data_IF_238358339635
#
_entry.id   IF_238358339635
#
_cell.length_a   1.000
_cell.length_b   1.000
_cell.length_c   1.000
_cell.angle_alpha   90.00
_cell.angle_beta   90.00
_cell.angle_gamma   90.00
#
_symmetry.space_group_name_H-M   'P 1'
#
loop_
_entity.id
_entity.type
_entity.pdbx_description
1 polymer ?
#
# COMPACT_ATOMS: atom_id res chain seq x y z
N UNK A 1 16.56 13.32 -11.17
CA UNK A 1 17.17 11.89 -10.36
C UNK A 1 17.61 12.39 -9.21
N UNK A 2 18.94 12.96 -8.88
CA UNK A 2 19.89 13.24 -7.53
C UNK A 2 18.22 13.40 -6.57
N UNK A 3 17.63 14.37 -6.50
CA UNK A 3 16.53 14.72 -5.52
C UNK A 3 16.19 13.37 -4.95
N UNK A 4 15.51 12.72 -5.46
CA UNK A 4 14.72 11.62 -5.50
C UNK A 4 15.27 10.43 -4.83
N UNK A 5 16.33 10.24 -5.59
CA UNK A 5 17.51 9.49 -4.63
C UNK A 5 17.84 9.65 -2.98
N UNK A 6 18.56 11.23 -2.86
CA UNK A 6 18.75 11.69 -1.25
C UNK A 6 17.15 11.80 -0.66
N UNK A 7 16.31 11.85 -1.05
CA UNK A 7 14.96 11.56 -0.32
C UNK A 7 14.57 10.57 -0.07
N UNK A 8 14.35 9.31 -0.93
CA UNK A 8 14.42 7.79 -0.24
C UNK A 8 15.40 7.63 0.52
N UNK A 9 16.43 8.12 0.26
CA UNK A 9 17.67 7.86 1.35
C UNK A 9 17.43 8.11 2.61
N UNK A 10 17.31 9.45 2.85
CA UNK A 10 16.51 9.69 4.15
C UNK A 10 15.61 8.87 4.47
N UNK A 11 14.45 8.69 3.79
CA UNK A 11 13.37 8.59 4.09
C UNK A 11 13.89 7.01 4.70
N UNK A 12 14.81 6.23 3.75
CA UNK A 12 14.66 4.72 4.62
C UNK A 12 15.77 5.60 5.54
N UNK A 13 16.75 5.86 6.23
CA UNK A 13 17.41 5.98 7.26
C UNK A 13 16.37 6.17 8.72
N UNK A 14 15.25 6.90 8.35
CA UNK A 14 14.56 7.30 9.27
C UNK A 14 13.01 5.62 9.57
N UNK A 15 13.15 4.93 8.23
CA UNK A 15 12.32 4.11 8.60
C UNK A 15 12.94 2.90 9.66
N UNK A 16 14.72 2.70 9.03
CA UNK A 16 15.47 2.14 9.97
C UNK A 16 15.28 2.26 11.41
N UNK A 17 15.56 3.87 11.65
CA UNK A 17 15.32 4.45 13.19
C UNK A 17 14.50 3.84 13.76
N UNK A 18 13.11 3.70 13.03
CA UNK A 18 12.11 3.04 13.70
C UNK A 18 11.27 2.00 13.35
N UNK A 19 12.12 1.25 12.99
CA UNK A 19 11.66 -0.32 12.49
C UNK A 19 10.48 -0.06 11.37
N UNK A 20 10.11 0.56 10.72
CA UNK A 20 9.26 1.04 9.60
C UNK A 20 9.69 0.08 8.30
N UNK A 21 9.03 -0.43 7.56
CA UNK A 21 9.68 -0.49 5.96
C UNK A 21 9.17 0.57 4.59
N UNK A 22 10.04 0.59 4.21
CA UNK A 22 10.47 1.46 3.33
C UNK A 22 9.90 0.57 1.66
N UNK A 23 8.70 1.62 1.01
CA UNK A 23 8.27 0.88 -0.31
C UNK A 23 8.80 2.21 -1.03
N UNK A 24 9.02 1.88 -2.03
CA UNK A 24 9.08 2.70 -3.36
C UNK A 24 7.52 2.71 -4.46
N UNK A 25 7.24 3.71 -4.89
CA UNK A 25 6.34 3.64 -5.45
C UNK A 25 7.05 3.74 -7.08
N UNK A 26 6.59 2.58 -7.99
CA UNK A 26 6.85 2.49 -9.44
C UNK A 26 8.50 2.16 -9.98
N UNK A 27 8.98 2.49 -9.15
CA UNK A 27 10.31 2.95 -9.52
C UNK A 27 11.33 1.80 -9.17
N UNK A 28 11.29 0.53 -9.67
CA UNK A 28 12.05 -0.24 -9.52
C UNK A 28 13.46 -0.29 -9.42
N UNK A 29 13.74 0.76 -10.23
CA UNK A 29 15.71 0.99 -10.20
C UNK A 29 15.81 1.32 -8.71
N UNK A 30 15.21 2.36 -8.64
CA UNK A 30 15.83 3.00 -7.61
C UNK A 30 15.12 2.18 -5.75
N UNK A 31 14.55 1.24 -5.86
CA UNK A 31 14.27 0.02 -5.02
C UNK A 31 15.12 -0.82 -4.85
N UNK A 32 15.53 -1.54 -6.03
CA UNK A 32 17.10 -2.06 -6.03
C UNK A 32 18.28 -0.99 -5.53
N UNK A 33 18.37 0.19 -6.19
CA UNK A 33 19.64 0.23 -5.39
C UNK A 33 19.69 0.66 -4.13
N UNK A 34 18.54 0.95 -3.26
CA UNK A 34 18.18 0.99 -2.06
C UNK A 34 18.01 -0.37 -0.98
N UNK A 35 17.83 -1.61 -1.77
CA UNK A 35 17.36 -3.23 -1.65
C UNK A 35 16.21 -2.93 -0.74
N UNK A 36 15.32 -1.67 -0.74
CA UNK A 36 13.91 -1.54 -0.17
C UNK A 36 12.88 -2.20 -1.34
N UNK A 37 11.59 -2.22 -0.78
CA UNK A 37 10.22 -2.67 -1.17
C UNK A 37 9.60 -1.38 -2.28
N UNK A 38 8.89 -2.60 -3.39
CA UNK A 38 8.20 -2.04 -4.45
C UNK A 38 6.99 -1.90 -4.49
N UNK A 39 6.23 -1.22 -5.11
CA UNK A 39 4.34 -1.07 -5.07
C UNK A 39 4.53 -1.14 -6.62
N UNK A 40 3.92 -1.47 -7.56
CA UNK A 40 3.36 -1.51 -9.14
C UNK A 40 2.30 -1.45 -8.90
N UNK A 41 1.68 -0.35 -10.26
CA UNK A 41 0.29 -0.35 -10.53
C UNK A 41 0.46 -0.71 -11.56
N UNK A 42 -0.58 -0.98 -12.66
CA UNK A 42 -1.13 -1.83 -13.67
C UNK A 42 -0.22 -1.38 -14.80
N UNK A 43 0.75 -0.11 -15.23
CA UNK A 43 1.38 0.49 -16.01
C UNK A 43 2.52 0.79 -15.71
N UNK A 44 3.07 -0.11 -14.66
CA UNK A 44 4.48 0.82 -13.84
C UNK A 44 5.64 -0.92 -13.88
N UNK A 45 5.34 -1.66 -14.80
CA UNK A 45 6.21 -2.36 -15.03
C UNK A 45 5.55 -3.89 -14.87
N UNK A 46 6.74 -5.05 -14.84
CA UNK A 46 5.74 -6.61 -14.94
C UNK A 46 6.33 -6.90 -13.57
N UNK A 47 5.52 -7.57 -12.45
CA UNK A 47 5.97 -8.26 -11.24
C UNK A 47 7.24 -9.14 -11.52
N UNK A 48 7.21 -9.95 -12.75
CA UNK A 48 8.21 -11.44 -12.68
C UNK A 48 9.55 -10.03 -13.48
N UNK A 49 9.38 -9.52 -13.88
CA UNK A 49 11.14 -8.62 -14.32
C UNK A 49 11.24 -8.00 -12.61
N UNK A 50 10.18 -7.31 -11.80
CA UNK A 50 10.66 -6.43 -10.71
C UNK A 50 11.42 -7.66 -9.90
N UNK A 51 10.61 -8.84 -9.25
CA UNK A 51 11.08 -10.22 -8.60
C UNK A 51 12.44 -10.78 -9.12
N UNK A 52 12.50 -10.89 -10.81
CA UNK A 52 13.99 -10.83 -10.88
C UNK A 52 15.11 -9.95 -10.62
N UNK A 53 14.93 -8.70 -10.42
CA UNK A 53 15.89 -7.64 -10.12
C UNK A 53 16.34 -7.59 -8.54
N UNK A 54 14.94 -7.91 -7.79
CA UNK A 54 15.09 -7.20 -6.49
C UNK A 54 15.27 -8.71 -5.44
N UNK A 55 14.94 -9.81 -5.98
CA UNK A 55 15.30 -11.07 -5.45
C UNK A 55 13.82 -11.58 -4.93
N UNK A 56 13.91 -12.90 -4.11
CA UNK A 56 12.19 -13.79 -3.89
C UNK A 56 12.14 -12.95 -2.53
N UNK A 57 13.24 -12.56 -1.83
CA UNK A 57 12.81 -12.01 -0.82
C UNK A 57 11.93 -10.85 -0.39
N UNK A 58 12.04 -9.79 -1.50
CA UNK A 58 11.85 -8.40 -1.59
C UNK A 58 9.96 -8.76 -1.22
N UNK A 59 10.10 -7.50 -0.74
CA UNK A 59 8.78 -6.93 -0.86
C UNK A 59 8.24 -5.89 -1.94
N UNK A 60 6.81 -6.62 -2.58
CA UNK A 60 6.43 -6.12 -3.89
C UNK A 60 5.15 -6.26 -3.67
N UNK A 61 4.05 -4.58 -3.61
CA UNK A 61 2.78 -4.86 -3.21
C UNK A 61 2.64 -4.93 -5.28
N UNK A 62 1.56 -4.86 -5.26
CA UNK A 62 0.25 -4.79 -6.66
C UNK A 62 -0.78 -4.10 -6.56
N UNK A 63 -0.95 -2.89 -7.18
CA UNK A 63 -2.41 -2.55 -7.40
C UNK A 63 -3.17 -3.76 -8.19
N UNK A 64 -4.78 -3.84 -7.65
CA UNK A 64 -5.04 -5.01 -8.04
C UNK A 64 -6.81 -3.92 -8.67
N UNK A 65 -7.18 -2.58 -8.07
CA UNK A 65 -8.29 -1.67 -8.19
C UNK A 65 -9.40 -2.62 -7.42
N UNK A 66 -10.41 -3.12 -8.36
CA UNK A 66 -11.64 -3.41 -7.95
C UNK A 66 -11.66 -4.94 -8.39
N UNK A 67 -10.21 -5.70 -9.11
CA UNK A 67 -10.64 -6.68 -9.84
C UNK A 67 -9.84 -7.75 -8.84
N UNK A 68 -10.43 -9.15 -8.74
CA UNK A 68 -10.11 -10.69 -8.54
C UNK A 68 -9.19 -10.79 -9.58
N UNK A 69 -9.30 -10.68 -10.62
CA UNK A 69 -8.50 -11.40 -11.53
C UNK A 69 -7.01 -10.58 -11.56
N UNK A 70 -7.04 -9.76 -11.78
CA UNK A 70 -5.68 -8.51 -11.57
C UNK A 70 -5.22 -9.36 -10.23
N UNK A 71 -5.66 -9.58 -9.35
CA UNK A 71 -5.18 -9.93 -8.07
C UNK A 71 -4.53 -11.22 -8.08
N UNK A 72 -5.43 -12.10 -8.79
CA UNK A 72 -4.95 -13.47 -8.85
C UNK A 72 -3.53 -13.76 -9.99
N UNK A 73 -3.51 -12.98 -11.08
CA UNK A 73 -2.39 -12.37 -11.72
C UNK A 73 -1.42 -11.90 -10.67
N UNK A 74 -1.13 -11.14 -10.25
CA UNK A 74 -0.02 -10.94 -8.99
C UNK A 74 0.19 -11.54 -8.42
N UNK A 75 -0.60 -12.58 -7.83
CA UNK A 75 -0.62 -13.49 -6.75
C UNK A 75 0.41 -14.46 -7.04
N UNK A 76 -0.42 -14.83 -8.47
CA UNK A 76 0.86 -15.74 -9.15
C UNK A 76 2.16 -15.32 -9.71
N UNK A 77 2.23 -14.21 -10.39
CA UNK A 77 3.33 -13.47 -10.64
C UNK A 77 4.19 -12.91 -9.66
N UNK A 78 4.00 -13.39 -8.45
CA UNK A 78 4.50 -13.03 -7.22
C UNK A 78 4.71 -12.09 -6.06
N UNK A 79 3.57 -10.87 -6.33
CA UNK A 79 3.33 -10.53 -5.37
C UNK A 79 3.38 -10.39 -3.79
N UNK A 80 3.96 -9.67 -2.80
CA UNK A 80 3.91 -9.91 -1.44
C UNK A 80 3.08 -9.31 -0.97
N UNK A 81 2.09 -8.67 -1.43
CA UNK A 81 0.82 -8.28 -1.01
C UNK A 81 -0.25 -7.47 -2.22
N UNK A 82 -1.96 -7.69 -1.96
CA UNK A 82 -2.62 -7.12 -2.70
C UNK A 82 -2.90 -5.65 -2.42
N UNK A 83 -3.61 -4.64 -3.44
CA UNK A 83 -3.68 -3.51 -3.13
C UNK A 83 -4.96 -3.28 -3.86
N UNK A 84 -6.26 -3.02 -2.98
CA UNK A 84 -7.30 -2.83 -3.97
C UNK A 84 -8.10 -1.41 -3.55
N UNK A 85 -8.82 -0.93 -4.53
CA UNK A 85 -9.47 0.06 -4.02
C UNK A 85 -9.69 1.22 -5.18
N UNK A 86 -9.79 2.15 -5.52
CA UNK A 86 -10.26 2.62 -4.36
C UNK A 86 -11.59 2.40 -3.94
N UNK A 87 -11.88 2.63 -2.41
CA UNK A 87 -13.12 2.24 -1.52
C UNK A 87 -14.05 3.56 -1.59
N UNK A 88 -13.42 4.60 -1.31
CA UNK A 88 -14.09 5.74 -1.15
C UNK A 88 -13.57 6.75 -1.93
N UNK A 89 -14.20 8.36 -2.16
CA UNK A 89 -13.47 9.10 -2.94
C UNK A 89 -12.61 9.95 -2.34
N UNK A 90 -11.24 9.82 -3.25
CA UNK A 90 -9.70 10.41 -2.72
C UNK A 90 -9.76 11.72 -4.12
N UNK A 91 -9.26 12.76 -3.07
CA UNK A 91 -8.96 13.89 -3.78
C UNK A 91 -7.17 13.93 -4.81
N UNK A 92 -6.85 12.57 -4.18
CA UNK A 92 -5.66 12.40 -4.90
C UNK A 92 -5.87 11.88 -6.43
N UNK A 93 -6.93 11.12 -6.51
CA UNK A 93 -7.37 10.47 -7.67
C UNK A 93 -9.07 10.42 -7.87
N UNK A 94 -9.21 12.00 -8.33
CA UNK A 94 -10.78 11.98 -8.28
C UNK A 94 -11.44 11.42 -9.89
N UNK A 95 -12.55 10.55 -9.77
CA UNK A 95 -13.07 10.32 -10.85
C UNK A 95 -12.92 8.81 -11.43
N UNK A 96 -11.94 8.14 -10.06
CA UNK A 96 -11.32 6.89 -10.77
C UNK A 96 -13.21 5.78 -9.83
N UNK A 97 -13.54 4.57 -10.08
CA UNK A 97 -14.39 4.02 -9.58
C UNK A 97 -14.67 3.64 -8.46
N UNK A 98 -15.10 3.73 -7.54
CA UNK A 98 -15.04 3.08 -5.85
C UNK A 98 -15.33 1.38 -6.14
N UNK A 99 -14.80 1.11 -5.16
CA UNK A 99 -14.59 -1.09 -5.16
C UNK A 99 -15.90 -0.58 -3.85
N UNK A 100 -16.44 -1.99 -3.90
CA UNK A 100 -17.45 -2.45 -3.15
C UNK A 100 -16.67 -3.02 -2.01
N UNK A 101 -16.94 -2.91 -0.38
CA UNK A 101 -16.43 -3.55 0.42
C UNK A 101 -16.49 -5.25 0.36
N UNK A 102 -17.46 -5.56 -0.05
CA UNK A 102 -17.78 -6.87 -0.39
C UNK A 102 -16.22 -7.30 -1.03
N UNK A 103 -15.90 -6.73 -1.54
CA UNK A 103 -14.90 -7.32 -2.46
C UNK A 103 -13.48 -8.11 -1.94
N UNK A 104 -13.43 -7.09 -0.50
CA UNK A 104 -12.35 -7.54 0.64
C UNK A 104 -13.25 -8.96 0.93
N UNK A 105 -13.83 -9.69 1.04
CA UNK A 105 -14.42 -10.79 1.85
C UNK A 105 -14.15 -11.68 0.75
N UNK A 106 -14.37 -11.72 -0.35
CA UNK A 106 -14.11 -12.50 -1.29
C UNK A 106 -12.70 -12.78 -1.76
N UNK A 107 -11.87 -11.42 -1.81
CA UNK A 107 -10.11 -11.50 -1.79
C UNK A 107 -9.83 -12.49 -0.77
N UNK A 108 -10.42 -11.92 0.69
CA UNK A 108 -9.48 -12.66 1.65
C UNK A 108 -9.87 -14.48 1.68
N UNK A 109 -10.93 -14.98 0.65
CA UNK A 109 -11.53 -16.29 0.97
C UNK A 109 -10.53 -16.61 -0.13
N UNK A 110 -10.20 -15.86 -1.39
CA UNK A 110 -9.05 -16.52 -2.35
C UNK A 110 -7.72 -16.42 -2.32
N UNK A 111 -7.07 -15.48 -1.67
CA UNK A 111 -5.76 -15.17 -1.49
C UNK A 111 -5.08 -15.41 0.06
N UNK A 112 -4.37 -15.66 0.09
CA UNK A 112 -3.56 -16.45 1.24
C UNK A 112 -2.66 -14.80 1.62
N UNK A 113 -2.21 -13.75 0.55
CA UNK A 113 -1.81 -12.50 0.82
C UNK A 113 -2.25 -11.76 1.38
N UNK A 114 -1.75 -10.89 2.03
CA UNK A 114 -2.13 -9.96 3.06
C UNK A 114 -2.72 -8.71 1.73
N UNK A 115 -3.86 -8.32 2.07
CA UNK A 115 -4.86 -7.11 1.45
C UNK A 115 -4.50 -6.00 2.37
N UNK A 116 -4.28 -5.11 1.29
CA UNK A 116 -4.14 -3.45 1.01
C UNK A 116 -5.65 -2.57 0.57
N UNK A 117 -6.22 -1.97 1.84
CA UNK A 117 -7.03 -1.53 1.16
C UNK A 117 -6.99 0.27 1.27
N UNK A 118 -7.03 1.03 0.10
CA UNK A 118 -6.45 2.15 0.03
C UNK A 118 -7.49 3.15 -0.89
N UNK A 119 -7.21 4.61 -0.96
CA UNK A 119 -8.26 5.34 -1.70
C UNK A 119 -9.62 6.24 -0.99
N UNK A 120 -9.26 7.06 -0.47
CA UNK A 120 -9.94 7.93 0.42
C UNK A 120 -10.33 7.36 2.20
N UNK A 121 -9.75 7.07 2.86
CA UNK A 121 -9.81 6.41 3.74
C UNK A 121 -9.51 7.16 4.99
N UNK A 122 -10.65 7.29 6.04
CA UNK A 122 -10.68 8.08 7.54
C UNK A 122 -10.79 7.52 8.30
N UNK A 123 -10.27 7.82 9.80
CA UNK A 123 -10.66 6.81 10.62
C UNK A 123 -12.15 6.24 10.90
N UNK A 124 -13.38 7.41 10.28
CA UNK A 124 -14.41 6.72 10.32
C UNK A 124 -14.80 5.83 9.81
N UNK A 125 -14.40 6.16 8.01
CA UNK A 125 -14.98 5.05 6.92
C UNK A 125 -13.54 3.52 7.43
N UNK A 126 -12.54 3.78 7.55
CA UNK A 126 -11.55 2.50 8.09
C UNK A 126 -12.03 1.33 8.23
N UNK A 127 -12.90 1.16 9.57
CA UNK A 127 -12.81 0.25 10.84
C UNK A 127 -14.04 -0.84 9.86
N UNK A 128 -14.82 -0.99 8.78
CA UNK A 128 -15.90 -1.58 8.23
C UNK A 128 -14.40 -2.59 7.04
N UNK A 129 -13.56 -1.75 6.67
CA UNK A 129 -12.80 -2.27 5.96
C UNK A 129 -11.73 -3.63 5.93
N UNK A 130 -11.68 -3.19 7.45
CA UNK A 130 -10.61 -4.15 8.25
C UNK A 130 -11.28 -5.40 8.80
N UNK A 131 -12.41 -4.98 9.15
CA UNK A 131 -13.82 -6.34 10.07
C UNK A 131 -13.70 -7.07 8.57
N UNK A 132 -13.89 -6.61 7.19
CA UNK A 132 -14.72 -7.54 5.81
C UNK A 132 -12.64 -7.88 4.96
N UNK A 133 -11.61 -7.76 6.15
CA UNK A 133 -10.42 -8.49 5.93
C UNK A 133 -9.34 -7.84 5.22
N UNK A 134 -9.33 -6.60 5.37
CA UNK A 134 -7.98 -5.61 5.23
C UNK A 134 -7.12 -5.82 6.34
N UNK A 135 -6.01 -6.20 5.94
CA UNK A 135 -4.94 -6.59 6.93
C UNK A 135 -4.05 -5.27 6.83
N UNK A 136 -4.06 -4.30 5.93
CA UNK A 136 -3.10 -3.12 6.18
C UNK A 136 -3.93 -2.32 5.15
N UNK A 137 -3.82 -1.25 5.50
CA UNK A 137 -4.59 0.17 5.16
C UNK A 137 -3.36 1.28 4.17
N UNK A 138 -3.58 1.83 3.57
CA UNK A 138 -2.83 2.78 2.83
C UNK A 138 -3.74 4.18 2.76
N UNK A 139 -2.88 5.58 3.37
CA UNK A 139 -3.74 6.50 4.30
C UNK A 139 -2.20 7.35 3.55
N UNK A 140 -2.95 8.55 2.69
CA UNK A 140 -1.87 9.76 2.39
C UNK A 140 -2.80 11.17 3.42
N UNK A 141 -3.90 11.55 2.06
CA UNK A 141 -4.67 13.09 2.97
C UNK A 141 -4.98 12.61 4.56
N UNK A 142 -5.80 11.65 5.05
CA UNK A 142 -6.18 11.94 6.21
C UNK A 142 -5.09 11.94 7.32
N UNK A 143 -3.43 11.19 6.95
CA UNK A 143 -3.11 11.38 7.60
C UNK A 143 -1.92 12.66 7.64
N UNK A 144 -1.65 13.00 6.39
CA UNK A 144 -0.62 14.06 6.00
C UNK A 144 -1.19 15.23 6.15
N UNK A 145 -2.54 15.98 5.82
CA UNK A 145 -2.98 16.80 5.54
C UNK A 145 -3.27 17.74 7.47
N UNK A 146 -2.59 16.98 8.07
CA UNK A 146 -2.69 17.78 9.73
C UNK A 146 -1.96 18.55 9.70
N UNK A 147 -1.73 19.84 10.75
CA UNK A 147 -1.32 21.12 10.80
C UNK A 147 0.04 21.18 11.40
N UNK A 148 0.44 20.19 12.31
CA UNK A 148 1.77 19.56 12.33
C UNK A 148 1.88 18.40 12.74
N UNK A 149 3.58 18.19 12.36
CA UNK A 149 4.14 16.55 13.10
C UNK A 149 3.72 16.04 14.31
N UNK A 150 3.21 17.05 15.40
CA UNK A 150 2.63 16.02 16.39
C UNK A 150 0.83 15.27 16.18
N UNK A 151 -0.16 16.29 15.07
CA UNK A 151 -1.18 16.02 15.03
C UNK A 151 -1.12 14.86 14.23
N UNK A 152 0.37 14.89 13.00
CA UNK A 152 0.04 13.89 11.92
C UNK A 152 0.72 12.58 13.09
N UNK A 153 1.43 12.19 13.89
CA UNK A 153 1.40 11.16 14.19
C UNK A 153 0.42 10.84 15.56
N UNK A 154 -0.26 11.55 16.23
CA UNK A 154 -1.39 10.91 16.87
C UNK A 154 -2.59 10.64 15.96
N UNK A 155 -2.62 10.97 14.57
CA UNK A 155 -3.44 10.36 13.46
C UNK A 155 -2.77 9.04 12.93
N UNK A 156 -1.60 8.98 12.75
CA UNK A 156 -1.10 7.30 12.79
C UNK A 156 -0.88 6.50 14.04
N UNK A 157 -1.05 7.21 14.73
CA UNK A 157 -1.33 5.91 16.52
C UNK A 157 -3.59 5.60 16.20
N UNK A 158 -3.97 6.73 15.90
CA UNK A 158 -5.27 6.42 15.79
C UNK A 158 -5.94 4.90 14.63
N UNK A 159 -4.97 5.60 13.59
CA UNK A 159 -5.15 4.40 12.42
C UNK A 159 -4.57 3.21 13.12
N UNK A 160 -3.78 2.72 13.93
CA UNK A 160 -2.71 1.74 14.62
C UNK A 160 -3.92 1.17 15.29
N UNK A 161 -4.70 1.66 16.09
CA UNK A 161 -4.76 1.25 17.04
C UNK A 161 -6.41 0.61 16.63
N UNK A 162 -7.18 0.99 15.20
CA UNK A 162 -8.32 0.08 14.12
C UNK A 162 -7.80 -1.23 14.55
N UNK A 163 -6.65 -1.54 14.33
CA UNK A 163 -6.01 -3.13 14.10
C UNK A 163 -5.93 -4.09 15.58
N UNK A 164 -5.73 -3.06 16.29
CA UNK A 164 -5.57 -3.54 17.87
C UNK A 164 -6.84 -3.78 18.82
N UNK A 165 -7.96 -3.11 18.31
CA UNK A 165 -9.47 -3.36 18.70
C UNK A 165 -10.37 -4.21 17.86
N UNK A 166 -10.11 -5.16 17.58
CA UNK A 166 -10.82 -5.94 16.49
C UNK A 166 -10.62 -7.66 16.65
#
# INVERSE_FOLDING_TARGET
>A
PARRLYEAQSLQELCERYGAGLIINDDCALAARLSVGLHLGQGDGSLPAARAVLGPQAIIGATCHASLELAAQAANDGASYLAFGRFFNSQTKPGAPTADIALLDNARRRFALPLTAIGGLTLDNTPPLITHGASMIAVIHALFAAESAAAVQARARAFSDLFNSN
#
